data_IF_985602612798
#
_entry.id   IF_985602612798
#
_cell.length_a   1.000
_cell.length_b   1.000
_cell.length_c   1.000
_cell.angle_alpha   90.00
_cell.angle_beta   90.00
_cell.angle_gamma   90.00
#
_symmetry.space_group_name_H-M   'P 1'
#
loop_
_entity.id
_entity.type
_entity.pdbx_description
1 polymer ?
#
# COMPACT_ATOMS: atom_id res chain seq x y z
N UNK A 1 42.97 43.84 -49.18
CA UNK A 1 42.24 42.91 -49.20
C UNK A 1 43.17 41.82 -48.47
N UNK A 2 42.70 40.94 -47.41
CA UNK A 2 41.91 39.73 -47.32
C UNK A 2 40.69 40.62 -45.98
N UNK A 3 39.77 40.60 -46.90
CA UNK A 3 38.19 40.17 -45.92
C UNK A 3 38.50 38.71 -45.69
N UNK A 4 37.60 38.13 -44.70
CA UNK A 4 36.63 38.01 -44.55
C UNK A 4 36.59 37.09 -42.66
N UNK A 5 36.48 37.62 -41.46
CA UNK A 5 35.62 36.88 -40.73
C UNK A 5 35.60 35.57 -40.73
N UNK A 6 35.93 34.72 -39.45
CA UNK A 6 35.39 33.52 -38.89
C UNK A 6 34.95 33.37 -37.04
N UNK A 7 34.25 33.93 -36.38
CA UNK A 7 34.25 33.24 -35.39
C UNK A 7 34.72 34.19 -33.81
N UNK A 8 34.39 35.20 -33.81
CA UNK A 8 34.38 35.55 -32.06
C UNK A 8 32.50 34.49 -31.95
N UNK A 9 32.48 34.26 -30.43
CA UNK A 9 31.49 33.80 -29.82
C UNK A 9 31.35 32.25 -29.16
N UNK A 10 31.42 31.96 -28.39
CA UNK A 10 30.96 31.24 -27.04
C UNK A 10 31.74 29.80 -26.70
N UNK A 11 32.44 30.74 -25.93
CA UNK A 11 33.16 29.44 -24.76
C UNK A 11 33.14 30.89 -23.20
N UNK A 12 32.21 30.93 -22.73
CA UNK A 12 32.21 31.96 -21.64
C UNK A 12 31.92 30.30 -20.36
N UNK A 13 32.89 29.68 -20.38
CA UNK A 13 33.56 28.80 -19.37
C UNK A 13 33.99 29.71 -18.48
N UNK A 14 33.16 30.42 -17.44
CA UNK A 14 33.83 30.82 -16.10
C UNK A 14 34.30 29.72 -15.62
N UNK A 15 35.78 29.80 -15.22
CA UNK A 15 36.10 28.92 -14.29
C UNK A 15 35.87 29.63 -13.27
N UNK A 16 35.08 28.88 -12.19
CA UNK A 16 34.61 29.40 -11.18
C UNK A 16 35.79 28.91 -9.92
N UNK A 17 36.93 29.52 -9.86
CA UNK A 17 38.19 29.68 -8.68
C UNK A 17 36.97 28.77 -7.13
N UNK A 18 37.11 28.30 -6.93
CA UNK A 18 36.80 27.48 -5.39
C UNK A 18 37.56 28.43 -4.50
N UNK A 19 38.48 28.49 -4.93
CA UNK A 19 39.12 29.30 -3.55
C UNK A 19 39.25 30.58 -3.77
N UNK A 20 38.62 30.92 -4.31
CA UNK A 20 38.49 32.51 -4.60
C UNK A 20 37.90 33.26 -3.54
N UNK A 21 38.47 34.14 -2.80
CA UNK A 21 37.95 34.91 -1.03
C UNK A 21 36.25 35.31 -1.55
N UNK A 22 35.71 35.50 -2.60
CA UNK A 22 34.64 36.14 -2.91
C UNK A 22 33.66 35.01 -2.98
N UNK A 23 33.85 33.48 -3.77
CA UNK A 23 33.57 32.65 -4.23
C UNK A 23 33.39 31.91 -2.72
N UNK A 24 34.77 31.39 -1.81
CA UNK A 24 34.15 31.19 -0.35
C UNK A 24 33.77 31.91 0.82
N UNK A 25 33.52 32.86 0.10
CA UNK A 25 32.45 34.14 1.21
C UNK A 25 31.19 33.74 0.85
N UNK A 26 30.72 33.68 -0.14
CA UNK A 26 29.62 33.18 -1.06
C UNK A 26 28.76 31.80 -0.46
N UNK A 27 29.94 31.16 -0.25
CA UNK A 27 29.39 29.46 0.23
C UNK A 27 29.32 29.61 1.70
N UNK A 28 30.30 30.45 2.43
CA UNK A 28 29.98 30.30 3.63
C UNK A 28 28.69 31.14 3.83
N UNK A 29 28.39 31.82 3.58
CA UNK A 29 27.10 32.67 3.57
C UNK A 29 25.49 31.81 3.39
N UNK A 30 25.79 31.30 2.30
CA UNK A 30 25.12 30.43 1.71
C UNK A 30 24.35 28.95 2.66
N UNK A 31 25.96 28.19 3.25
CA UNK A 31 25.84 27.34 4.64
C UNK A 31 25.23 27.83 5.63
N UNK A 32 25.54 29.22 5.96
CA UNK A 32 25.26 30.00 7.25
C UNK A 32 23.65 30.03 6.95
N UNK A 33 23.36 30.36 5.49
CA UNK A 33 22.02 30.16 5.98
C UNK A 33 21.21 29.20 5.66
N UNK A 34 21.32 28.37 5.53
CA UNK A 34 20.68 27.04 6.20
C UNK A 34 21.01 26.54 7.01
N UNK A 35 22.15 26.71 7.71
CA UNK A 35 22.79 26.03 9.24
C UNK A 35 21.72 27.18 10.06
N UNK A 36 21.60 28.26 9.94
CA UNK A 36 21.03 28.97 10.87
C UNK A 36 19.60 28.58 11.34
N UNK A 37 18.44 28.41 10.75
CA UNK A 37 17.34 27.91 10.48
C UNK A 37 17.49 27.00 10.96
N UNK A 38 18.20 25.77 11.08
CA UNK A 38 18.26 24.28 11.23
C UNK A 38 18.37 24.56 12.32
N UNK A 39 19.52 24.96 13.14
CA UNK A 39 20.34 25.14 14.29
C UNK A 39 19.16 25.73 15.21
N UNK A 40 18.42 27.28 14.72
CA UNK A 40 17.64 27.33 15.00
C UNK A 40 15.66 26.62 15.92
N UNK A 41 15.66 25.89 14.78
CA UNK A 41 14.78 24.60 14.92
C UNK A 41 15.21 24.12 16.00
N UNK A 42 16.22 23.20 15.94
CA UNK A 42 16.63 22.30 16.60
C UNK A 42 16.51 23.06 18.24
N UNK A 43 16.88 23.85 18.85
CA UNK A 43 17.19 24.15 19.86
C UNK A 43 15.92 24.89 20.24
N UNK A 44 14.61 25.22 19.58
CA UNK A 44 13.13 25.28 19.67
C UNK A 44 12.92 23.69 20.33
N UNK A 45 13.00 22.58 19.57
CA UNK A 45 12.56 21.23 19.62
C UNK A 45 13.45 20.73 20.80
N UNK A 46 14.23 21.29 20.70
CA UNK A 46 15.34 20.89 21.84
C UNK A 46 14.62 21.19 23.74
N UNK A 47 14.41 22.65 23.57
CA UNK A 47 13.69 23.43 24.55
C UNK A 47 12.19 23.41 25.28
N UNK A 48 11.72 22.77 23.71
CA UNK A 48 9.82 21.94 23.85
C UNK A 48 10.20 20.59 24.54
N UNK A 49 11.77 19.87 23.63
CA UNK A 49 11.25 18.46 24.39
C UNK A 49 12.11 18.44 25.73
N UNK A 50 12.87 19.33 26.60
CA UNK A 50 12.68 19.74 27.97
C UNK A 50 11.24 20.35 28.76
N UNK A 51 10.94 20.91 28.21
CA UNK A 51 9.49 21.44 28.81
C UNK A 51 8.60 20.47 28.75
N UNK A 52 8.59 19.75 27.70
CA UNK A 52 7.68 18.39 28.18
C UNK A 52 8.17 16.92 28.72
N UNK A 53 9.34 16.64 28.94
CA UNK A 53 9.98 16.15 29.88
C UNK A 53 10.11 16.96 31.34
N UNK A 54 9.75 18.48 31.82
CA UNK A 54 9.48 18.61 33.32
C UNK A 54 8.53 18.33 33.09
N UNK A 55 7.25 18.28 32.42
CA UNK A 55 5.73 17.98 31.95
C UNK A 55 6.00 16.83 32.96
N UNK A 56 6.46 16.21 32.29
CA UNK A 56 6.52 14.40 32.19
C UNK A 56 6.85 13.78 34.11
N UNK A 57 8.16 14.56 34.04
CA UNK A 57 8.57 14.27 35.75
C UNK A 57 7.77 14.82 36.59
N UNK A 58 7.14 16.00 36.19
CA UNK A 58 5.71 16.34 37.22
C UNK A 58 4.50 15.71 37.33
N UNK A 59 4.44 14.39 36.45
CA UNK A 59 3.74 13.55 36.50
C UNK A 59 4.50 12.12 37.14
N UNK A 60 5.51 11.72 37.16
CA UNK A 60 6.39 10.96 37.23
C UNK A 60 6.12 9.95 38.49
N UNK A 61 5.79 9.04 38.64
CA UNK A 61 5.20 8.21 39.70
C UNK A 61 3.14 8.30 40.22
N UNK A 62 2.95 9.46 39.29
CA UNK A 62 1.23 9.31 39.49
C UNK A 62 1.11 8.26 38.06
N UNK A 63 0.62 6.94 38.54
CA UNK A 63 -0.22 5.90 37.58
C UNK A 63 -1.50 6.32 36.95
N UNK A 64 -1.46 6.71 35.47
CA UNK A 64 -2.66 7.70 35.24
C UNK A 64 -3.59 6.51 35.30
N UNK A 65 -3.67 5.52 35.32
CA UNK A 65 -4.71 4.35 35.79
C UNK A 65 -5.27 4.71 37.34
N UNK A 66 -4.22 4.53 38.38
CA UNK A 66 -4.62 5.06 39.68
C UNK A 66 -5.20 6.46 40.12
N UNK A 67 -4.62 7.24 38.86
CA UNK A 67 -5.46 8.50 39.42
C UNK A 67 -6.64 8.82 38.74
N UNK A 68 -7.41 8.02 37.49
CA UNK A 68 -8.66 8.02 37.22
C UNK A 68 -9.41 7.22 37.84
N UNK A 69 -8.85 6.26 38.60
CA UNK A 69 -9.63 5.10 39.85
C UNK A 69 -10.09 5.93 40.78
N UNK A 70 -8.77 6.98 41.40
CA UNK A 70 -8.87 7.91 42.51
C UNK A 70 -10.21 8.59 42.41
N UNK A 71 -10.14 9.37 40.90
CA UNK A 71 -10.90 10.35 40.78
C UNK A 71 -12.38 9.71 40.78
N UNK A 72 -12.69 8.36 40.16
CA UNK A 72 -13.88 7.84 40.24
C UNK A 72 -14.07 7.54 41.39
N UNK A 73 -13.31 6.91 42.55
CA UNK A 73 -13.58 6.41 43.58
C UNK A 73 -14.07 8.15 44.75
N UNK A 74 -13.71 9.08 44.37
CA UNK A 74 -13.61 10.58 45.03
C UNK A 74 -15.17 10.72 44.33
N UNK A 75 -15.59 10.81 43.34
CA UNK A 75 -16.92 11.21 42.33
C UNK A 75 -17.97 10.71 43.40
N UNK A 76 -17.58 8.98 43.60
CA UNK A 76 -18.94 8.41 44.51
C UNK A 76 -19.05 8.19 45.04
N UNK A 77 -17.89 8.93 46.39
CA UNK A 77 -18.21 8.94 47.57
C UNK A 77 -18.96 10.55 47.83
N UNK A 78 -18.21 11.77 46.24
CA UNK A 78 -18.93 12.75 46.86
C UNK A 78 -20.46 12.67 46.43
N UNK A 79 -20.88 11.49 45.75
CA UNK A 79 -22.43 11.58 45.13
C UNK A 79 -22.80 10.73 46.50
N UNK A 80 -22.57 10.06 47.23
CA UNK A 80 -22.77 9.56 48.71
C UNK A 80 -22.95 10.22 49.96
N UNK A 81 -21.94 11.46 49.55
CA UNK A 81 -21.98 12.28 51.20
C UNK A 81 -23.20 13.31 50.37
N UNK A 82 -23.17 13.46 49.38
CA UNK A 82 -24.67 14.38 48.96
C UNK A 82 -25.38 13.98 48.69
N UNK A 83 -25.45 12.81 48.71
CA UNK A 83 -27.43 11.86 49.13
C UNK A 83 -27.53 11.65 50.22
N UNK A 84 -26.34 11.80 51.36
CA UNK A 84 -26.81 11.92 52.90
C UNK A 84 -27.29 12.99 52.80
N UNK A 85 -26.71 14.10 52.08
CA UNK A 85 -27.32 15.36 52.75
C UNK A 85 -28.54 16.18 51.99
N UNK A 86 -29.13 15.53 50.86
CA UNK A 86 -30.05 15.59 49.72
C UNK A 86 -30.07 16.78 49.24
N UNK A 87 -28.69 16.63 49.28
CA UNK A 87 -28.24 18.04 47.53
C UNK A 87 -28.70 17.48 46.45
N UNK A 88 -29.82 17.39 45.85
CA UNK A 88 -30.04 16.84 44.61
C UNK A 88 -29.57 17.31 43.80
N UNK A 89 -29.61 18.68 43.44
CA UNK A 89 -28.76 19.05 42.42
C UNK A 89 -27.48 18.73 41.86
N UNK A 90 -26.24 19.08 42.99
CA UNK A 90 -25.21 18.32 42.96
C UNK A 90 -24.79 17.00 42.62
N UNK A 91 -25.86 16.06 42.77
CA UNK A 91 -26.06 14.78 42.05
C UNK A 91 -26.51 14.93 40.71
N UNK A 92 -27.70 15.66 40.32
CA UNK A 92 -27.82 15.61 39.16
C UNK A 92 -26.62 16.28 38.21
N UNK A 93 -25.76 17.17 38.70
CA UNK A 93 -25.05 17.85 37.83
C UNK A 93 -23.68 17.06 37.54
N UNK A 94 -22.99 16.01 38.72
CA UNK A 94 -22.12 14.84 38.84
C UNK A 94 -22.74 13.68 37.75
N UNK A 95 -23.74 13.55 37.34
CA UNK A 95 -24.52 12.40 36.70
C UNK A 95 -25.00 13.26 35.49
N UNK A 96 -25.04 14.66 34.92
CA UNK A 96 -24.70 14.97 33.95
C UNK A 96 -23.72 14.91 33.33
N UNK A 97 -22.55 15.47 34.20
CA UNK A 97 -21.47 15.87 33.46
C UNK A 97 -20.32 14.35 33.36
N UNK A 98 -20.90 13.19 34.04
CA UNK A 98 -20.75 11.61 34.11
C UNK A 98 -20.90 11.00 32.68
N UNK A 99 -22.33 11.27 32.54
CA UNK A 99 -22.96 10.61 31.10
C UNK A 99 -22.74 11.63 29.70
N UNK A 100 -22.14 13.16 30.07
CA UNK A 100 -22.10 13.56 28.78
C UNK A 100 -20.68 12.95 28.67
N UNK A 101 -19.50 13.02 29.56
CA UNK A 101 -18.49 12.44 29.16
C UNK A 101 -18.23 11.25 28.55
N UNK A 102 -19.20 10.42 29.17
CA UNK A 102 -19.42 8.89 28.54
C UNK A 102 -20.15 9.01 27.30
N UNK A 103 -20.96 9.60 26.77
CA UNK A 103 -21.70 9.97 25.64
C UNK A 103 -20.70 10.52 24.65
N UNK A 104 -20.20 11.61 24.93
CA UNK A 104 -18.54 11.79 24.13
C UNK A 104 -17.83 10.54 23.71
N UNK A 105 -17.43 9.85 24.63
CA UNK A 105 -16.11 8.90 24.87
C UNK A 105 -16.76 7.69 23.77
N UNK A 106 -17.99 7.43 24.02
CA UNK A 106 -18.80 6.36 23.47
C UNK A 106 -18.75 6.81 21.80
N UNK A 107 -19.01 8.32 21.56
CA UNK A 107 -19.36 8.90 20.46
C UNK A 107 -17.80 8.98 19.65
N UNK A 108 -17.14 9.23 20.09
CA UNK A 108 -15.75 9.43 19.42
C UNK A 108 -15.29 7.97 18.80
N UNK A 109 -15.38 6.98 20.36
CA UNK A 109 -15.03 5.67 19.84
C UNK A 109 -15.95 4.63 18.62
N UNK A 110 -17.10 4.61 18.77
CA UNK A 110 -17.88 4.60 17.57
C UNK A 110 -17.60 5.23 16.24
N UNK A 111 -17.43 6.77 16.27
CA UNK A 111 -17.28 7.15 15.30
C UNK A 111 -15.71 7.10 14.50
N UNK A 112 -14.91 6.93 15.28
CA UNK A 112 -13.45 5.72 14.77
C UNK A 112 -13.29 4.67 14.53
N UNK A 113 -14.16 4.11 15.10
CA UNK A 113 -14.58 2.73 14.06
C UNK A 113 -15.08 2.71 12.92
N UNK A 114 -16.50 3.40 12.85
CA UNK A 114 -17.34 3.69 11.73
C UNK A 114 -16.05 3.88 10.45
N UNK A 115 -15.17 5.40 10.61
CA UNK A 115 -14.28 5.76 9.98
C UNK A 115 -13.35 4.45 9.24
N UNK A 116 -12.99 3.68 10.16
CA UNK A 116 -12.00 2.86 10.55
C UNK A 116 -12.76 1.10 9.19
N UNK A 117 -14.19 1.09 9.66
CA UNK A 117 -14.73 0.29 9.05
C UNK A 117 -14.67 0.89 7.68
N UNK A 118 -15.67 2.13 7.23
CA UNK A 118 -15.98 2.79 6.26
C UNK A 118 -14.18 2.63 4.85
N UNK A 119 -13.05 2.93 5.66
CA UNK A 119 -12.13 2.80 5.16
C UNK A 119 -11.44 1.26 4.48
N UNK A 120 -11.61 0.61 5.70
CA UNK A 120 -11.45 -0.33 5.09
C UNK A 120 -12.08 -1.29 3.67
N UNK A 121 -13.61 -1.15 4.48
CA UNK A 121 -14.52 -1.76 3.24
C UNK A 121 -14.02 -0.71 1.43
N UNK A 122 -14.05 0.79 1.38
CA UNK A 122 -13.46 1.06 0.35
C UNK A 122 -12.21 0.44 -0.18
N UNK A 123 -11.59 -0.05 0.91
CA UNK A 123 -10.19 -0.45 0.29
C UNK A 123 -10.23 -1.72 -0.04
N UNK A 124 -11.08 -2.67 0.51
CA UNK A 124 -11.65 -4.11 -0.10
C UNK A 124 -12.35 -3.76 -1.56
N UNK A 125 -12.56 -2.99 -1.67
CA UNK A 125 -13.88 -2.55 -2.86
C UNK A 125 -12.92 -2.36 -4.09
N UNK A 126 -12.23 -1.57 -3.71
CA UNK A 126 -11.10 -1.00 -5.26
C UNK A 126 -10.23 -2.26 -5.26
N UNK A 127 -9.62 -2.99 -4.24
CA UNK A 127 -8.61 -4.53 -4.34
C UNK A 127 -9.69 -5.10 -5.35
N UNK A 128 -10.60 -5.55 -4.92
CA UNK A 128 -11.48 -6.68 -4.98
C UNK A 128 -11.47 -6.18 -6.85
N UNK A 129 -12.36 -5.36 -6.75
CA UNK A 129 -12.76 -4.69 -8.37
C UNK A 129 -11.57 -5.10 -9.15
N UNK A 130 -10.50 -4.01 -9.10
CA UNK A 130 -9.29 -4.03 -9.48
C UNK A 130 -8.62 -5.10 -9.81
N UNK A 131 -8.65 -6.05 -8.69
CA UNK A 131 -8.03 -7.59 -8.92
C UNK A 131 -8.87 -8.61 -9.85
N UNK A 132 -9.93 -8.48 -10.30
CA UNK A 132 -11.32 -8.96 -11.03
C UNK A 132 -10.82 -8.24 -12.53
N UNK A 133 -10.76 -7.03 -12.69
CA UNK A 133 -10.53 -6.45 -13.77
C UNK A 133 -9.11 -6.87 -14.24
N UNK A 134 -8.10 -6.57 -13.19
CA UNK A 134 -6.77 -7.10 -14.04
C UNK A 134 -6.83 -8.83 -14.65
N UNK A 135 -7.55 -9.63 -13.96
CA UNK A 135 -7.49 -10.92 -14.27
C UNK A 135 -8.35 -10.76 -15.97
N UNK A 136 -9.19 -10.01 -16.19
CA UNK A 136 -10.42 -10.45 -17.56
C UNK A 136 -9.45 -10.01 -18.17
N UNK A 137 -8.62 -8.36 -17.72
CA UNK A 137 -8.00 -8.20 -18.91
C UNK A 137 -6.46 -9.09 -19.34
N UNK A 138 -6.11 -9.83 -18.88
CA UNK A 138 -5.31 -11.36 -18.66
C UNK A 138 -3.69 -10.57 -18.55
N UNK A 139 -3.75 -9.25 -17.59
CA UNK A 139 -2.91 -8.75 -16.79
C UNK A 139 -1.75 -10.03 -16.39
N UNK A 140 -0.20 -10.29 -16.78
CA UNK A 140 0.55 -11.15 -16.46
C UNK A 140 0.79 -11.67 -14.77
N UNK A 141 0.75 -12.69 -14.59
CA UNK A 141 0.60 -12.75 -12.82
C UNK A 141 1.65 -12.25 -12.16
N UNK A 142 3.19 -12.37 -12.56
CA UNK A 142 4.05 -11.43 -12.00
C UNK A 142 3.97 -10.14 -11.65
N UNK A 143 3.07 -9.48 -12.64
CA UNK A 143 2.93 -7.76 -12.98
C UNK A 143 1.66 -7.40 -12.02
N UNK A 144 1.00 -8.52 -11.81
CA UNK A 144 -0.70 -8.39 -11.00
C UNK A 144 -0.27 -7.35 -10.24
N UNK A 145 0.67 -7.33 -9.00
CA UNK A 145 0.96 -6.41 -7.60
C UNK A 145 1.68 -5.26 -7.88
N UNK A 146 1.95 -5.17 -9.06
CA UNK A 146 2.63 -4.02 -9.54
C UNK A 146 1.76 -2.93 -10.22
N UNK A 147 1.01 -3.56 -11.15
CA UNK A 147 -0.13 -3.09 -11.57
C UNK A 147 -1.20 -2.78 -10.95
N UNK A 148 -1.96 -3.14 -9.96
CA UNK A 148 -2.56 -2.94 -8.52
C UNK A 148 -2.62 -1.62 -7.89
N UNK A 149 -0.95 -1.70 -7.67
CA UNK A 149 -0.85 -0.39 -6.81
C UNK A 149 -0.36 0.85 -7.86
N UNK A 150 -0.19 0.73 -9.08
CA UNK A 150 0.06 1.65 -10.33
C UNK A 150 -1.46 2.24 -10.47
N UNK A 151 -2.60 1.46 -10.52
CA UNK A 151 -4.09 1.50 -11.22
C UNK A 151 -4.86 2.30 -10.04
N UNK A 152 -4.24 1.63 -8.18
CA UNK A 152 -5.08 1.83 -7.30
C UNK A 152 -5.44 3.65 -7.14
N UNK A 153 -4.53 4.28 -6.68
CA UNK A 153 -4.39 6.01 -7.11
C UNK A 153 -5.38 6.65 -8.16
N UNK A 154 -5.88 6.01 -9.05
CA UNK A 154 -6.55 5.99 -9.64
C UNK A 154 -8.29 6.00 -9.84
N UNK A 155 -8.99 5.31 -8.74
CA UNK A 155 -9.92 4.67 -8.74
C UNK A 155 -10.15 5.50 -7.33
N UNK A 156 -12.05 6.41 -7.37
CA UNK A 156 -12.55 6.61 -6.33
C UNK A 156 -13.38 5.72 -6.12
N UNK A 157 -14.02 5.97 -4.86
CA UNK A 157 -14.93 5.19 -4.11
C UNK A 157 -16.27 6.04 -3.75
N UNK A 158 -17.36 5.81 -4.15
CA UNK A 158 -18.66 6.49 -4.02
C UNK A 158 -19.59 5.83 -3.47
N UNK A 159 -20.65 6.31 -3.06
CA UNK A 159 -21.46 6.25 -1.85
C UNK A 159 -22.94 5.64 -2.52
N UNK A 160 -22.83 4.61 -2.95
CA UNK A 160 -24.69 4.19 -3.57
C UNK A 160 -25.48 4.10 -2.88
N UNK A 161 -25.97 5.18 -2.09
CA UNK A 161 -27.35 4.74 -1.24
C UNK A 161 -28.28 3.65 -1.58
N UNK A 162 -28.59 3.22 -2.94
CA UNK A 162 -29.22 2.05 -2.54
C UNK A 162 -28.44 0.59 -2.81
N UNK A 163 -27.25 0.44 -3.00
CA UNK A 163 -26.02 -0.17 -3.35
C UNK A 163 -24.32 -0.91 -2.55
N UNK A 164 -24.81 0.65 -1.82
CA UNK A 164 -23.22 0.66 -1.01
C UNK A 164 -22.34 1.01 -2.01
N UNK A 165 -21.17 1.09 -0.86
CA UNK A 165 -19.86 1.55 -2.16
C UNK A 165 -19.71 1.14 -3.74
N UNK A 166 -19.34 1.85 -4.15
CA UNK A 166 -19.01 1.73 -5.63
C UNK A 166 -17.29 2.58 -5.96
N UNK A 167 -16.96 1.69 -6.83
CA UNK A 167 -15.59 1.94 -7.24
C UNK A 167 -15.35 2.56 -8.83
N UNK A 168 -15.24 3.32 -9.21
CA UNK A 168 -15.06 4.04 -10.45
C UNK A 168 -13.75 4.96 -10.45
N UNK A 169 -13.62 4.89 -12.21
CA UNK A 169 -11.83 5.72 -12.55
C UNK A 169 -12.35 6.67 -12.77
N UNK A 170 -11.51 7.93 -13.27
CA UNK A 170 -12.47 9.09 -14.29
C UNK A 170 -11.02 9.27 -15.13
N UNK A 171 -12.20 9.49 -16.90
CA UNK A 171 -11.37 9.54 -17.97
C UNK A 171 -12.53 10.99 -18.35
N UNK A 172 -11.64 11.91 -18.93
CA UNK A 172 -11.82 13.25 -19.24
C UNK A 172 -13.25 13.47 -19.00
N UNK A 173 -13.04 13.78 -17.73
CA UNK A 173 -14.12 14.19 -16.81
C UNK A 173 -15.48 13.09 -16.59
N UNK A 174 -15.26 12.24 -17.82
CA UNK A 174 -16.34 11.09 -17.03
C UNK A 174 -15.99 9.63 -16.10
N UNK A 175 -17.10 9.43 -15.36
CA UNK A 175 -17.16 8.41 -14.12
C UNK A 175 -17.56 7.22 -15.17
N UNK A 176 -16.01 6.37 -15.10
CA UNK A 176 -15.70 4.59 -15.71
C UNK A 176 -15.80 3.57 -14.62
N UNK A 177 -16.48 2.51 -15.11
CA UNK A 177 -16.12 1.50 -14.14
C UNK A 177 -14.89 0.80 -14.12
N UNK A 178 -14.37 0.36 -12.69
CA UNK A 178 -13.09 -0.08 -12.96
C UNK A 178 -12.71 -1.14 -14.31
N UNK A 179 -13.74 -1.88 -14.31
CA UNK A 179 -13.24 -2.85 -15.95
C UNK A 179 -13.49 -2.44 -16.94
N UNK A 180 -13.96 -1.53 -17.32
CA UNK A 180 -13.74 -0.44 -18.50
C UNK A 180 -12.74 0.35 -18.45
N UNK A 181 -11.82 0.73 -17.60
CA UNK A 181 -11.03 1.60 -17.06
C UNK A 181 -10.28 0.38 -17.16
N UNK A 182 -9.83 -0.45 -16.69
CA UNK A 182 -8.57 -1.43 -16.41
C UNK A 182 -8.63 -1.97 -18.25
N UNK A 183 -10.07 -2.21 -18.85
CA UNK A 183 -9.63 -2.30 -20.35
C UNK A 183 -9.13 -1.58 -21.00
N UNK A 184 -9.72 -0.43 -20.73
CA UNK A 184 -8.82 1.03 -21.70
C UNK A 184 -7.43 1.43 -21.39
N UNK A 185 -6.83 0.77 -20.48
CA UNK A 185 -5.62 1.08 -19.86
C UNK A 185 -4.84 -0.15 -20.04
N UNK A 186 -5.51 -1.26 -20.17
CA UNK A 186 -4.47 -2.79 -21.02
C UNK A 186 -4.63 -2.54 -22.67
N UNK A 187 -5.53 -1.69 -22.95
CA UNK A 187 -5.15 -1.87 -24.68
C UNK A 187 -4.37 -0.15 -24.97
N UNK A 188 -3.96 0.04 -24.36
CA UNK A 188 -2.95 1.85 -24.45
C UNK A 188 -1.76 1.18 -24.27
N UNK A 189 -1.12 2.21 -24.88
CA UNK A 189 0.61 2.09 -24.86
C UNK A 189 1.51 2.00 -23.32
N UNK A 190 0.72 2.19 -22.35
CA UNK A 190 1.56 1.79 -21.61
C UNK A 190 0.79 0.46 -20.79
N UNK A 191 -0.37 -0.21 -21.07
CA UNK A 191 -1.06 -1.29 -20.06
C UNK A 191 -0.92 -2.18 -21.42
N UNK A 192 -0.86 -2.30 -22.70
CA UNK A 192 -0.25 -3.45 -23.65
C UNK A 192 0.84 -4.43 -23.01
N UNK A 193 1.96 -3.99 -22.46
CA UNK A 193 2.94 -4.59 -22.00
C UNK A 193 3.03 -5.83 -21.08
N UNK A 194 1.75 -5.22 -20.60
CA UNK A 194 1.56 -6.25 -18.98
C UNK A 194 0.67 -7.23 -19.37
N UNK A 195 0.49 -6.90 -20.06
CA UNK A 195 -1.21 -8.26 -20.51
C UNK A 195 -0.36 -9.11 -21.48
N UNK A 196 -0.90 -10.39 -20.92
CA UNK A 196 -0.05 -11.62 -21.81
C UNK A 196 -0.50 -11.76 -22.92
N UNK A 197 0.62 -12.41 -23.69
CA UNK A 197 -0.25 -12.43 -25.02
C UNK A 197 -1.09 -13.45 -25.50
N UNK A 198 -2.16 -13.12 -26.23
CA UNK A 198 -2.93 -14.03 -26.57
C UNK A 198 -2.75 -15.41 -27.44
N UNK A 199 -3.05 -16.53 -26.01
CA UNK A 199 -2.58 -17.94 -26.42
C UNK A 199 -2.32 -18.24 -28.42
N UNK A 200 -1.46 -17.37 -29.16
CA UNK A 200 -1.61 -17.51 -30.31
C UNK A 200 -0.47 -18.80 -30.20
N UNK A 201 -0.93 -20.09 -30.52
CA UNK A 201 0.29 -21.43 -31.03
C UNK A 201 0.84 -21.35 -32.48
N UNK A 202 1.80 -20.12 -32.12
CA UNK A 202 2.75 -19.18 -33.31
C UNK A 202 3.92 -18.67 -32.52
N UNK A 203 4.69 -19.16 -32.33
CA UNK A 203 5.95 -18.57 -31.04
C UNK A 203 7.07 -19.93 -30.47
N UNK A 204 6.54 -20.74 -30.07
CA UNK A 204 7.66 -21.61 -29.56
C UNK A 204 8.33 -22.26 -30.83
N UNK A 205 9.59 -21.28 -30.76
CA UNK A 205 10.79 -21.58 -31.87
C UNK A 205 10.49 -22.90 -32.08
N UNK A 206 10.80 -23.72 -32.87
CA UNK A 206 11.07 -25.20 -33.30
C UNK A 206 12.33 -26.17 -32.46
N UNK A 207 12.13 -26.38 -31.19
CA UNK A 207 12.73 -27.13 -30.65
C UNK A 207 12.65 -28.40 -31.28
N UNK A 208 13.40 -28.91 -32.24
CA UNK A 208 14.13 -29.99 -32.90
C UNK A 208 13.88 -31.25 -31.72
N UNK A 209 13.20 -32.32 -32.20
CA UNK A 209 13.01 -33.30 -31.37
C UNK A 209 14.06 -33.98 -30.92
N UNK A 210 14.80 -33.73 -29.75
CA UNK A 210 16.03 -34.18 -29.25
C UNK A 210 16.49 -32.85 -28.54
N UNK A 211 16.43 -32.92 -27.39
CA UNK A 211 16.92 -32.44 -25.95
C UNK A 211 16.33 -32.46 -25.15
N UNK A 212 15.85 -33.77 -24.30
CA UNK A 212 16.51 -34.07 -22.89
C UNK A 212 16.10 -33.03 -21.84
N UNK A 213 14.73 -33.36 -21.66
CA UNK A 213 14.13 -33.44 -20.24
C UNK A 213 14.99 -34.75 -19.81
N UNK A 214 15.89 -34.55 -18.64
CA UNK A 214 16.18 -35.87 -17.83
C UNK A 214 15.54 -36.67 -17.25
N UNK A 215 13.85 -36.85 -17.51
CA UNK A 215 13.00 -37.59 -16.82
C UNK A 215 12.96 -39.03 -17.89
N UNK A 216 13.13 -39.99 -18.04
CA UNK A 216 13.12 -41.31 -18.47
C UNK A 216 11.84 -41.72 -18.65
N UNK A 217 11.23 -41.68 -19.90
CA UNK A 217 9.60 -41.89 -19.76
C UNK A 217 9.36 -43.58 -18.89
N UNK A 218 8.90 -43.30 -17.71
CA UNK A 218 8.52 -44.61 -16.92
C UNK A 218 7.65 -45.78 -17.68
N UNK A 219 7.54 -45.46 -18.75
CA UNK A 219 6.87 -46.98 -19.69
C UNK A 219 7.91 -47.66 -20.35
N UNK A 220 8.74 -46.78 -20.80
CA UNK A 220 9.92 -47.67 -22.21
C UNK A 220 10.22 -49.00 -20.90
N UNK A 221 10.52 -49.74 -21.66
CA UNK A 221 11.57 -51.16 -21.27
C UNK A 221 12.74 -50.50 -20.80
N UNK A 222 13.35 -49.59 -20.91
CA UNK A 222 15.11 -49.31 -20.47
C UNK A 222 14.86 -48.14 -19.32
N UNK A 223 13.89 -47.95 -18.79
CA UNK A 223 13.23 -46.73 -17.68
C UNK A 223 12.63 -46.93 -16.64
N UNK A 224 11.56 -48.19 -16.85
CA UNK A 224 10.61 -48.58 -16.32
C UNK A 224 10.63 -48.44 -14.68
N UNK A 225 9.54 -47.65 -14.36
CA UNK A 225 9.84 -47.35 -12.90
C UNK A 225 8.19 -47.09 -12.18
N UNK A 226 7.61 -48.22 -11.46
CA UNK A 226 6.44 -48.46 -11.24
C UNK A 226 5.57 -47.53 -10.35
N UNK A 227 6.36 -46.68 -9.17
CA UNK A 227 6.19 -45.91 -8.24
C UNK A 227 5.93 -44.44 -9.29
N UNK A 228 6.90 -44.36 -10.20
CA UNK A 228 6.39 -42.83 -11.14
C UNK A 228 5.39 -42.93 -11.91
N UNK A 229 4.68 -44.10 -12.63
CA UNK A 229 3.84 -44.82 -13.32
C UNK A 229 2.45 -44.51 -12.09
N UNK A 230 2.16 -44.82 -11.09
CA UNK A 230 1.51 -44.65 -9.92
C UNK A 230 1.15 -43.33 -9.39
N UNK A 231 2.26 -42.66 -9.19
CA UNK A 231 2.34 -41.47 -9.24
C UNK A 231 1.57 -40.55 -10.22
N UNK A 232 2.00 -40.66 -11.56
CA UNK A 232 1.53 -39.81 -12.46
C UNK A 232 0.25 -40.20 -12.83
N UNK A 233 0.16 -41.45 -12.62
CA UNK A 233 -1.80 -42.48 -13.32
C UNK A 233 -2.86 -41.52 -11.62
N UNK A 234 -2.09 -41.01 -10.54
CA UNK A 234 -2.60 -40.40 -9.58
C UNK A 234 -3.31 -39.06 -10.02
N UNK A 235 -1.92 -38.49 -10.01
CA UNK A 235 -1.92 -36.80 -10.16
C UNK A 235 -2.58 -36.39 -11.91
N UNK A 236 -1.89 -37.28 -12.73
CA UNK A 236 -2.43 -36.63 -14.40
C UNK A 236 -2.29 -38.33 -15.17
N UNK A 237 -3.74 -37.77 -15.17
CA UNK A 237 -4.23 -39.63 -16.45
C UNK A 237 -3.75 -38.93 -17.66
N UNK A 238 -4.13 -37.64 -17.80
CA UNK A 238 -3.80 -37.24 -19.74
C UNK A 238 -2.50 -37.46 -20.04
N UNK A 239 -1.17 -37.27 -18.93
CA UNK A 239 -0.05 -37.17 -19.14
C UNK A 239 -0.03 -38.84 -19.14
N UNK A 240 -0.31 -39.33 -18.56
CA UNK A 240 0.18 -41.10 -18.33
C UNK A 240 -0.41 -42.26 -19.28
N UNK A 241 -1.50 -41.06 -20.19
CA UNK A 241 -2.05 -41.73 -21.89
C UNK A 241 -0.83 -41.31 -22.67
N UNK A 242 -0.27 -40.42 -22.50
CA UNK A 242 0.86 -39.62 -23.40
C UNK A 242 2.19 -40.69 -23.54
N UNK A 243 2.63 -40.69 -22.27
CA UNK A 243 3.63 -41.08 -22.03
C UNK A 243 3.56 -43.08 -22.17
N UNK A 244 2.28 -43.80 -21.90
CA UNK A 244 2.23 -45.13 -22.64
C UNK A 244 1.74 -45.16 -23.99
N UNK A 245 1.37 -44.15 -24.72
CA UNK A 245 1.50 -44.17 -25.86
C UNK A 245 2.98 -43.67 -26.38
N UNK A 246 3.66 -43.43 -26.05
CA UNK A 246 4.86 -43.01 -26.67
C UNK A 246 5.78 -44.29 -26.21
N UNK A 247 5.29 -45.29 -25.50
CA UNK A 247 6.43 -45.88 -25.02
C UNK A 247 5.22 -47.66 -25.28
N UNK A 248 4.55 -47.35 -26.79
CA UNK A 248 3.89 -48.41 -27.16
C UNK A 248 3.00 -49.41 -26.50
N UNK A 249 2.81 -48.74 -24.88
CA UNK A 249 2.18 -49.90 -23.96
C UNK A 249 0.08 -49.25 -24.76
N UNK A 250 -0.12 -50.76 -24.09
CA UNK A 250 -1.86 -50.39 -23.96
C UNK A 250 -2.37 -49.62 -23.13
N UNK A 251 -3.23 -48.64 -23.67
CA UNK A 251 -2.82 -47.36 -22.91
C UNK A 251 -4.45 -47.82 -21.76
N UNK A 252 -4.23 -47.58 -20.36
CA UNK A 252 -4.93 -48.11 -19.55
C UNK A 252 -6.22 -47.09 -19.68
N UNK A 253 -7.47 -47.46 -19.93
CA UNK A 253 -8.86 -46.52 -19.84
C UNK A 253 -8.79 -45.51 -18.28
#
# INVERSE_FOLDING_TARGET
>A
MPDDIENKEKENETKIDLNDPAVVAAIEAAVSAKIEPINAKKNEILDEKKKLQAKLEAFDGVDPEEFKALKAAMAEKAEEDAKEKGDWQAILDQRETKYQTQLEKVTTELTGRAERAEKFAKDLIVKTELTSALVKAKVSEPFMGAVEMLLRDKITVSEDEAKGFKAFAEIDGDHVNVAEFVRLWSESEEGKHFVSAPANGGGGGGVKPGANSGRSNPWKADSKNLTEQAKILRTDRALARQLQREAGVAVTA
#
